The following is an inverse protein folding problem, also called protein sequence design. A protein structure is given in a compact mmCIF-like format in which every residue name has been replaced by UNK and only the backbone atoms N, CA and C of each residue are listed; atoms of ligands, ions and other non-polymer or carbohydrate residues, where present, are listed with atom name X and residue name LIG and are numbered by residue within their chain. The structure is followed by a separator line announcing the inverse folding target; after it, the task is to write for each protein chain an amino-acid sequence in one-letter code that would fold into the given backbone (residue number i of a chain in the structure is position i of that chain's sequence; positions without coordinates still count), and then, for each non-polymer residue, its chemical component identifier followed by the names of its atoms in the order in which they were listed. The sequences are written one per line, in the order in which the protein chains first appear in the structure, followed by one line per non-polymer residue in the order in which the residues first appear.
data_IF_368152742453
#
_entry.id   IF_368152742453
#
_cell.length_a   1.000
_cell.length_b   1.000
_cell.length_c   1.000
_cell.angle_alpha   90.00
_cell.angle_beta   90.00
_cell.angle_gamma   90.00
#
_symmetry.space_group_name_H-M   'P 1'
#
loop_
_entity.id
_entity.type
_entity.pdbx_description
1 polymer ?
#
# COMPACT_ATOMS: atom_id res chain seq x y z
N UNK A 1 6.45 -10.32 -11.17
CA UNK A 1 5.37 -10.10 -9.83
C UNK A 1 5.73 -10.25 -8.97
N UNK A 2 6.52 -9.46 -7.44
CA UNK A 2 6.64 -10.13 -6.35
C UNK A 2 6.37 -10.86 -5.42
N UNK A 3 5.18 -11.80 -5.74
CA UNK A 3 4.19 -12.58 -4.86
C UNK A 3 3.27 -11.38 -4.22
N UNK A 4 3.38 -10.32 -4.20
CA UNK A 4 2.78 -9.73 -3.38
C UNK A 4 1.98 -8.31 -4.03
N UNK A 5 0.88 -7.65 -3.71
CA UNK A 5 0.44 -6.72 -4.41
C UNK A 5 0.65 -5.26 -3.63
N UNK A 6 1.95 -5.15 -2.98
CA UNK A 6 1.93 -4.12 -2.59
C UNK A 6 2.82 -2.84 -3.52
N UNK A 7 3.24 -3.02 -4.57
CA UNK A 7 3.85 -2.25 -5.47
C UNK A 7 3.03 -2.09 -6.99
N UNK A 8 1.94 -1.51 -6.59
CA UNK A 8 1.24 -1.32 -7.56
C UNK A 8 0.63 0.64 -7.90
N UNK A 9 1.46 0.88 -7.11
CA UNK A 9 1.00 2.60 -7.34
C UNK A 9 2.58 3.41 -7.09
N UNK A 10 2.50 5.03 -7.73
CA UNK A 10 3.49 5.33 -7.80
C UNK A 10 4.13 5.49 -9.54
N UNK A 11 5.00 5.83 -10.07
CA UNK A 11 5.66 5.76 -11.29
C UNK A 11 6.81 4.88 -11.21
N UNK A 12 7.79 5.25 -9.86
CA UNK A 12 8.66 3.88 -9.45
C UNK A 12 8.00 2.99 -9.16
N UNK A 13 6.94 2.85 -8.15
CA UNK A 13 6.44 1.89 -7.49
C UNK A 13 5.38 1.12 -7.90
N UNK A 14 5.67 0.72 -9.06
CA UNK A 14 5.05 -0.14 -9.92
C UNK A 14 3.90 -0.12 -10.32
N UNK A 15 2.95 1.02 -10.40
CA UNK A 15 2.28 2.04 -10.44
C UNK A 15 2.23 2.07 -12.05
N UNK A 16 3.23 2.32 -12.83
CA UNK A 16 3.56 3.20 -14.33
C UNK A 16 2.69 2.27 -15.03
N UNK A 17 2.13 2.66 -16.14
CA UNK A 17 1.44 1.75 -17.43
C UNK A 17 2.40 2.36 -18.79
N UNK A 18 3.16 1.15 -19.38
CA UNK A 18 3.72 2.26 -20.73
C UNK A 18 3.06 1.62 -22.05
N UNK A 19 3.56 1.97 -23.03
CA UNK A 19 3.28 1.80 -24.24
C UNK A 19 1.63 1.79 -24.30
N UNK A 20 0.92 2.70 -24.20
CA UNK A 20 -0.27 3.30 -24.84
C UNK A 20 -0.26 3.87 -26.28
N UNK A 21 -1.88 3.65 -26.56
CA UNK A 21 -1.51 4.07 -28.08
C UNK A 21 -1.57 5.85 -28.18
N UNK A 22 -0.73 6.05 -28.83
CA UNK A 22 -0.43 7.26 -29.45
C UNK A 22 -0.99 7.90 -30.66
N UNK A 23 -1.69 9.02 -30.59
CA UNK A 23 -2.43 9.40 -32.20
C UNK A 23 -1.93 10.71 -32.36
N UNK A 24 -1.17 11.01 -33.24
CA UNK A 24 -0.50 12.60 -33.75
C UNK A 24 -1.04 12.56 -35.25
N UNK A 25 -1.56 14.01 -35.37
CA UNK A 25 -2.49 14.72 -35.86
C UNK A 25 -1.65 15.99 -36.30
N UNK A 26 -2.52 16.57 -37.50
CA UNK A 26 -1.76 17.84 -38.14
C UNK A 26 -2.73 18.76 -37.61
N UNK A 27 -3.01 19.87 -37.15
CA UNK A 27 -3.66 20.71 -36.99
C UNK A 27 -3.73 21.80 -38.30
N UNK A 28 -4.96 22.96 -38.29
CA UNK A 28 -4.67 23.72 -39.17
C UNK A 28 -3.83 24.34 -39.52
N UNK A 29 -2.94 24.94 -38.60
CA UNK A 29 -1.77 25.55 -38.42
C UNK A 29 -0.72 25.45 -38.54
N UNK A 30 -0.86 24.03 -39.25
CA UNK A 30 0.59 23.17 -39.04
C UNK A 30 1.27 22.50 -38.19
N UNK A 31 0.47 22.76 -37.35
CA UNK A 31 1.19 21.82 -35.56
C UNK A 31 0.83 20.25 -35.76
N UNK A 32 2.42 19.87 -35.30
CA UNK A 32 1.85 18.10 -35.33
C UNK A 32 1.28 18.35 -33.50
N UNK A 33 0.27 17.78 -32.89
CA UNK A 33 -0.52 17.91 -31.51
C UNK A 33 -0.37 16.02 -31.45
N UNK A 34 -0.43 16.07 -30.24
CA UNK A 34 -0.63 14.72 -29.45
C UNK A 34 -1.73 14.39 -28.61
N UNK A 35 -2.20 13.54 -29.15
CA UNK A 35 -3.61 13.02 -28.57
C UNK A 35 -3.23 12.66 -27.14
N UNK A 36 -4.11 12.97 -25.91
CA UNK A 36 -3.78 12.26 -24.94
C UNK A 36 -5.00 10.92 -24.95
N UNK A 37 -3.27 9.97 -24.34
CA UNK A 37 -3.78 8.74 -24.72
C UNK A 37 -5.07 7.72 -23.46
N UNK A 38 -5.08 8.80 -22.59
CA UNK A 38 -6.17 8.83 -21.53
C UNK A 38 -7.50 9.78 -22.54
N UNK A 39 -8.31 9.75 -21.74
CA UNK A 39 -9.67 10.25 -21.99
C UNK A 39 -9.55 12.10 -21.93
N UNK A 40 -8.88 12.13 -20.52
CA UNK A 40 -8.24 13.44 -20.08
C UNK A 40 -7.41 13.91 -19.58
N UNK A 41 -7.09 14.96 -19.64
CA UNK A 41 -5.52 15.16 -18.94
C UNK A 41 -5.61 15.30 -17.53
N UNK A 42 -5.36 14.52 -16.51
CA UNK A 42 -5.52 14.96 -15.07
C UNK A 42 -4.02 15.83 -14.44
N UNK A 43 -4.62 16.68 -13.82
CA UNK A 43 -3.46 17.58 -13.01
C UNK A 43 -3.01 17.05 -11.58
N UNK A 44 -2.25 16.79 -10.82
CA UNK A 44 -2.05 16.79 -9.45
C UNK A 44 -2.84 17.24 -8.38
N UNK A 45 -3.39 18.40 -8.74
CA UNK A 45 -4.75 18.80 -7.91
C UNK A 45 -6.05 18.04 -7.89
N UNK A 46 -6.55 17.95 -9.44
CA UNK A 46 -7.41 16.63 -9.97
C UNK A 46 -7.40 15.36 -9.31
N UNK A 47 -6.09 14.69 -9.37
CA UNK A 47 -5.78 13.87 -9.17
C UNK A 47 -6.17 13.22 -7.48
N UNK A 48 -5.36 14.22 -6.75
CA UNK A 48 -5.68 14.57 -4.87
C UNK A 48 -7.16 14.48 -4.92
N UNK A 49 -8.11 15.29 -5.21
CA UNK A 49 -9.57 15.29 -5.40
C UNK A 49 -10.35 14.12 -5.77
N UNK A 50 -9.61 13.14 -6.67
CA UNK A 50 -10.81 11.97 -7.24
C UNK A 50 -10.09 11.03 -6.25
N UNK A 51 -8.76 10.85 -5.67
CA UNK A 51 -8.20 9.90 -4.81
C UNK A 51 -8.65 10.16 -3.41
N UNK A 52 -8.96 11.16 -2.84
CA UNK A 52 -9.69 11.75 -1.59
C UNK A 52 -11.32 11.52 -1.83
N UNK A 53 -11.85 10.82 -2.99
CA UNK A 53 -12.81 10.80 -3.06
C UNK A 53 -13.28 9.21 -3.62
N UNK A 54 -12.11 8.44 -3.24
CA UNK A 54 -12.05 6.77 -3.41
C UNK A 54 -11.80 6.42 -5.10
N UNK A 55 -11.86 7.23 -5.90
CA UNK A 55 -11.25 6.83 -7.46
C UNK A 55 -9.77 6.50 -7.15
N UNK A 56 -9.31 5.90 -8.31
CA UNK A 56 -7.82 5.40 -8.75
C UNK A 56 -7.71 6.25 -10.16
N UNK A 57 -7.22 7.71 -10.20
CA UNK A 57 -7.34 7.89 -11.41
C UNK A 57 -5.69 7.54 -11.86
N UNK A 58 -5.64 7.15 -13.70
CA UNK A 58 -4.74 6.71 -13.94
C UNK A 58 -4.12 8.13 -14.94
N UNK A 59 -3.18 8.85 -14.65
CA UNK A 59 -2.67 10.25 -15.16
C UNK A 59 -1.75 9.82 -15.64
N UNK A 60 -1.61 10.37 -17.33
CA UNK A 60 -1.35 10.48 -17.99
C UNK A 60 0.18 11.45 -17.83
N UNK A 61 1.30 10.99 -18.38
CA UNK A 61 2.37 12.17 -18.40
C UNK A 61 2.75 12.81 -19.75
N UNK A 62 2.26 13.91 -19.48
CA UNK A 62 2.45 14.76 -20.77
C UNK A 62 3.92 14.70 -21.35
N UNK A 63 2.89 14.50 -23.23
CA UNK A 63 4.08 14.71 -23.83
C UNK A 63 4.93 12.50 -23.89
N UNK A 64 4.67 11.89 -23.37
CA UNK A 64 5.10 10.52 -22.99
C UNK A 64 3.82 9.52 -23.59
N UNK A 65 4.15 8.14 -23.94
CA UNK A 65 3.46 7.02 -24.09
C UNK A 65 3.16 6.35 -22.88
N UNK A 66 3.60 6.87 -21.52
CA UNK A 66 2.90 6.29 -20.55
C UNK A 66 1.96 7.16 -19.46
N UNK A 67 1.55 6.31 -18.26
CA UNK A 67 0.85 7.00 -17.50
C UNK A 67 1.08 6.30 -16.60
N UNK A 68 0.47 7.13 -15.29
CA UNK A 68 0.59 6.19 -13.84
C UNK A 68 -0.51 6.13 -12.64
N UNK A 69 -0.63 5.02 -12.26
CA UNK A 69 -1.34 5.56 -10.43
C UNK A 69 -0.79 5.68 -9.84
N UNK A 70 -1.33 7.34 -9.48
CA UNK A 70 0.22 7.90 -8.45
C UNK A 70 -1.00 7.50 -7.06
N UNK A 71 -1.63 6.80 -6.78
CA UNK A 71 -2.58 6.44 -5.30
C UNK A 71 -3.22 5.20 -5.51
N UNK A 72 -3.62 4.16 -4.49
CA UNK A 72 -4.68 3.23 -5.03
C UNK A 72 -5.78 3.21 -3.83
N UNK A 73 -6.65 4.51 -4.01
CA UNK A 73 -7.31 4.24 -3.03
C UNK A 73 -8.80 3.39 -2.83
N UNK A 74 -9.50 2.97 -1.78
CA UNK A 74 -11.04 1.86 -1.81
C UNK A 74 -11.63 3.44 -1.74
N UNK A 75 -13.11 3.01 -2.61
CA UNK A 75 -14.04 3.27 -1.92
C UNK A 75 -14.40 3.92 -1.02
N UNK A 76 -14.11 3.36 0.44
CA UNK A 76 -14.40 3.27 1.42
C UNK A 76 -13.26 4.90 2.60
N UNK A 77 -14.32 5.60 2.47
CA UNK A 77 -14.16 6.68 3.27
C UNK A 77 -13.81 6.79 4.43
N UNK A 78 -12.12 7.16 4.94
CA UNK A 78 -12.08 7.22 6.32
C UNK A 78 -12.77 7.88 7.26
N UNK A 79 -12.85 7.41 8.63
CA UNK A 79 -13.34 7.47 9.86
C UNK A 79 -12.36 8.67 10.48
N UNK A 80 -13.14 9.64 11.00
CA UNK A 80 -12.56 10.84 11.49
C UNK A 80 -12.68 9.97 13.06
N UNK A 81 -11.15 9.77 14.09
CA UNK A 81 -10.88 9.83 15.63
C UNK A 81 -10.60 11.03 16.06
N UNK A 82 -10.98 10.80 17.51
CA UNK A 82 -9.54 11.96 18.44
C UNK A 82 -8.22 11.93 18.08
N UNK A 83 -8.05 10.64 18.31
CA UNK A 83 -5.84 10.18 18.03
C UNK A 83 -5.93 9.88 17.21
N UNK A 84 -4.89 10.25 16.97
CA UNK A 84 -4.24 10.50 15.44
C UNK A 84 -3.68 9.09 15.27
N UNK A 85 -3.27 8.29 15.97
CA UNK A 85 -3.06 6.76 15.63
C UNK A 85 -4.33 6.03 14.97
N UNK A 86 -5.67 6.44 15.55
CA UNK A 86 -6.72 5.76 15.29
C UNK A 86 -7.13 6.34 13.68
N UNK A 87 -6.57 7.38 13.54
CA UNK A 87 -6.62 8.20 11.93
C UNK A 87 -5.86 7.67 11.21
N UNK A 88 -4.60 7.72 11.64
CA UNK A 88 -3.62 6.47 10.70
C UNK A 88 -4.22 5.24 10.26
N UNK A 89 -4.87 4.62 11.37
CA UNK A 89 -5.21 2.67 10.93
C UNK A 89 -6.66 2.83 10.07
N UNK A 90 -7.07 4.47 10.08
CA UNK A 90 -8.52 4.22 9.19
C UNK A 90 -8.13 4.46 7.81
N UNK A 91 -6.99 5.57 7.74
CA UNK A 91 -6.59 5.95 6.43
C UNK A 91 -5.52 5.01 5.54
N UNK A 92 -4.88 3.96 6.51
CA UNK A 92 -4.13 2.62 6.00
C UNK A 92 -5.27 1.62 5.53
N UNK A 93 -6.29 1.49 6.32
CA UNK A 93 -7.43 0.71 5.80
C UNK A 93 -8.37 0.96 4.93
N UNK A 94 -8.17 1.90 4.10
CA UNK A 94 -8.70 2.52 3.09
C UNK A 94 -7.93 2.30 2.01
N UNK A 95 -6.41 1.73 2.13
CA UNK A 95 -5.73 1.63 0.96
C UNK A 95 -5.77 0.15 0.63
N UNK A 96 -5.45 0.09 -1.35
CA UNK A 96 -6.05 -1.53 -1.70
C UNK A 96 -4.84 -2.03 -1.84
N UNK A 97 -3.48 -1.37 -1.61
CA UNK A 97 -2.05 -1.95 -1.89
C UNK A 97 -1.91 -2.54 -0.06
N UNK A 98 -2.59 -1.99 0.70
CA UNK A 98 -2.47 -2.82 2.32
C UNK A 98 -4.01 -3.71 2.42
N UNK A 99 -4.63 -3.14 1.81
CA UNK A 99 -5.87 -4.00 1.95
C UNK A 99 -5.44 -5.70 1.08
N UNK A 100 -4.64 -5.76 -0.13
CA UNK A 100 -4.54 -6.89 -0.94
C UNK A 100 -3.35 -7.42 0.14
N UNK A 101 -2.93 -6.93 1.03
CA UNK A 101 -1.27 -7.60 1.51
C UNK A 101 -2.17 -8.31 2.36
N UNK A 102 -3.34 -7.82 3.36
CA UNK A 102 -3.74 -8.36 4.71
C UNK A 102 -4.50 -9.59 4.61
N UNK A 103 -5.07 -9.13 2.98
CA UNK A 103 -6.12 -10.18 2.49
C UNK A 103 -5.67 -11.52 1.93
N UNK A 104 -4.29 -11.19 1.42
CA UNK A 104 -3.23 -12.60 1.17
C UNK A 104 -2.35 -13.41 1.98
N UNK A 105 -2.29 -12.68 3.46
CA UNK A 105 -2.02 -13.19 4.76
C UNK A 105 -3.25 -13.78 4.84
N UNK A 106 -4.47 -13.21 5.63
CA UNK A 106 -5.86 -14.05 5.89
C UNK A 106 -6.33 -15.15 5.21
N UNK A 107 -6.24 -15.40 3.93
CA UNK A 107 -5.79 -16.54 2.95
C UNK A 107 -4.84 -18.11 3.52
N UNK A 108 -3.87 -17.10 3.46
CA UNK A 108 -2.73 -18.11 3.88
C UNK A 108 -2.93 -18.92 5.32
N UNK A 109 -3.58 -17.89 6.30
CA UNK A 109 -3.52 -18.62 7.59
C UNK A 109 -4.49 -18.95 7.62
N UNK A 110 -5.80 -18.97 7.10
CA UNK A 110 -6.64 -20.21 6.72
C UNK A 110 -6.73 -21.23 6.40
N UNK A 111 -5.76 -21.07 5.36
CA UNK A 111 -5.76 -22.44 4.83
C UNK A 111 -4.29 -23.20 5.48
N UNK A 112 -3.56 -22.61 6.17
CA UNK A 112 -2.51 -23.67 7.24
C UNK A 112 -3.40 -23.72 8.43
N UNK A 113 -4.33 -23.39 8.95
CA UNK A 113 -4.88 -23.28 9.91
C UNK A 113 -5.98 -24.45 9.76
N UNK A 114 -6.51 -24.09 8.50
CA UNK A 114 -7.42 -25.94 8.48
C UNK A 114 -6.99 -27.24 7.89
N UNK A 115 -5.59 -26.88 7.72
CA UNK A 115 -4.63 -28.14 8.15
C UNK A 115 -4.08 -28.89 9.08
N UNK A 116 -4.43 -27.80 10.25
CA UNK A 116 -4.19 -28.38 11.67
C UNK A 116 -5.27 -28.95 12.63
N UNK A 117 -6.43 -28.56 11.62
CA UNK A 117 -7.65 -28.73 12.82
C UNK A 117 -7.19 -30.54 12.68
N UNK A 118 -7.43 -30.79 14.41
CA UNK A 118 -7.32 -32.13 15.04
C UNK A 118 -5.90 -32.76 14.75
N UNK A 119 -5.26 -31.92 14.91
CA UNK A 119 -4.07 -31.76 15.68
C UNK A 119 -3.69 -31.57 17.44
N UNK A 120 -3.27 -32.19 17.93
CA UNK A 120 -2.77 -31.76 19.45
C UNK A 120 -2.08 -30.75 19.70
N UNK A 121 -2.53 -29.12 19.07
CA UNK A 121 -2.12 -27.96 19.83
C UNK A 121 -2.66 -27.04 20.71
N UNK A 122 -1.89 -26.64 21.90
CA UNK A 122 -1.91 -25.80 22.45
C UNK A 122 -2.11 -24.27 21.83
N UNK A 123 -2.64 -23.15 22.44
CA UNK A 123 -3.21 -21.80 22.04
C UNK A 123 -1.27 -21.82 21.68
N UNK A 124 -0.53 -21.98 22.75
CA UNK A 124 1.01 -21.64 22.63
C UNK A 124 1.45 -21.94 21.20
N UNK A 125 1.61 -23.26 20.73
CA UNK A 125 1.61 -24.25 20.24
C UNK A 125 1.64 -23.29 18.67
N UNK A 126 0.24 -23.00 18.51
CA UNK A 126 -0.06 -21.50 17.52
C UNK A 126 0.28 -20.60 17.42
N UNK A 127 0.47 -20.03 18.39
CA UNK A 127 0.76 -18.78 17.89
C UNK A 127 1.86 -18.61 17.64
N UNK A 128 2.95 -19.99 18.38
CA UNK A 128 4.72 -19.70 17.70
C UNK A 128 4.80 -20.75 16.85
N UNK A 129 3.76 -21.09 15.82
CA UNK A 129 3.75 -21.13 14.76
C UNK A 129 3.36 -20.43 13.65
N UNK A 130 2.45 -19.58 13.59
CA UNK A 130 2.24 -18.73 12.80
C UNK A 130 3.22 -17.41 13.05
N UNK A 131 3.53 -16.51 14.42
CA UNK A 131 4.49 -15.87 14.44
C UNK A 131 6.22 -16.27 13.53
N UNK A 132 6.27 -17.55 13.75
CA UNK A 132 7.06 -18.18 12.88
C UNK A 132 7.10 -17.96 11.51
N UNK A 133 5.94 -18.59 11.23
CA UNK A 133 5.88 -18.49 9.55
C UNK A 133 5.46 -16.98 9.01
N UNK A 134 4.74 -16.04 9.74
CA UNK A 134 4.79 -14.77 9.11
C UNK A 134 6.37 -13.93 9.65
N UNK A 135 7.46 -14.54 10.16
CA UNK A 135 8.90 -13.67 9.82
C UNK A 135 9.50 -13.79 8.99
N UNK A 136 8.73 -14.73 7.76
CA UNK A 136 9.42 -14.86 6.47
C UNK A 136 9.13 -13.61 5.72
N UNK A 137 8.08 -12.84 5.52
CA UNK A 137 7.17 -12.14 5.10
C UNK A 137 7.97 -10.47 5.83
N UNK A 138 8.74 -10.63 6.79
CA UNK A 138 9.36 -9.25 7.91
C UNK A 138 10.69 -8.72 7.25
N UNK A 139 10.47 -7.73 6.68
CA UNK A 139 12.15 -6.95 6.49
C UNK A 139 12.47 -5.87 7.12
N UNK A 140 13.07 -6.02 8.02
CA UNK A 140 14.06 -5.09 9.01
C UNK A 140 14.80 -3.91 8.88
N UNK A 141 15.44 -4.24 7.44
CA UNK A 141 15.95 -2.96 7.08
C UNK A 141 14.84 -1.44 6.51
N UNK A 142 15.18 -0.80 6.79
CA UNK A 142 14.63 0.29 5.86
C UNK A 142 15.18 0.98 4.89
N UNK A 143 16.64 1.00 4.61
CA UNK A 143 17.17 1.41 3.69
C UNK A 143 17.16 0.52 2.59
N UNK A 144 16.24 -0.68 2.66
CA UNK A 144 16.08 -2.14 2.02
C UNK A 144 15.49 -1.42 0.22
N UNK A 145 15.98 -1.93 -0.78
CA UNK A 145 15.25 -1.82 -2.05
C UNK A 145 13.40 -1.71 -2.10
N UNK A 146 13.30 -0.81 -2.83
CA UNK A 146 11.70 -1.14 -3.59
C UNK A 146 10.93 -2.40 -3.78
N UNK A 147 12.08 -3.24 -4.62
CA UNK A 147 11.48 -4.41 -5.08
C UNK A 147 11.90 -5.42 -3.62
N UNK A 148 12.77 -5.36 -2.72
CA UNK A 148 12.61 -5.94 -1.12
C UNK A 148 11.57 -5.65 -0.45
N UNK A 149 11.53 -4.71 -0.26
CA UNK A 149 10.12 -4.38 0.59
C UNK A 149 8.89 -4.93 -0.28
N UNK A 150 9.07 -5.04 -1.45
CA UNK A 150 7.60 -5.61 -2.43
C UNK A 150 7.29 -7.08 -2.53
N UNK A 151 8.76 -7.38 -1.91
CA UNK A 151 9.01 -9.08 -2.06
C UNK A 151 8.36 -8.91 -0.45
N UNK A 152 9.05 -8.66 0.62
CA UNK A 152 8.40 -8.45 1.85
C UNK A 152 7.62 -7.48 2.49
N UNK A 153 6.40 -7.62 2.39
CA UNK A 153 5.29 -6.26 2.73
C UNK A 153 5.37 -5.67 4.18
N UNK A 154 5.63 -6.67 5.32
CA UNK A 154 5.67 -6.39 6.18
C UNK A 154 7.03 -5.66 7.20
N UNK A 155 6.78 -4.35 7.90
CA UNK A 155 7.65 -4.18 8.40
C UNK A 155 8.04 -5.18 10.06
N UNK A 156 6.29 -4.97 10.65
CA UNK A 156 6.39 -6.04 11.31
C UNK A 156 5.14 -6.75 11.90
N UNK A 157 5.13 -7.84 12.31
CA UNK A 157 3.65 -8.56 12.71
C UNK A 157 3.61 -9.62 14.37
N UNK A 158 2.70 -9.56 14.33
CA UNK A 158 2.53 -10.42 16.00
C UNK A 158 1.27 -11.11 15.64
N UNK A 159 0.92 -12.19 16.50
CA UNK A 159 -0.16 -13.19 16.45
C UNK A 159 -0.33 -13.37 18.02
N UNK A 160 -1.50 -13.06 18.35
CA UNK A 160 -1.68 -13.28 20.02
C UNK A 160 -3.15 -14.61 19.52
N UNK A 161 -3.19 -15.70 20.06
CA UNK A 161 -3.61 -16.55 20.12
C UNK A 161 -4.49 -17.08 22.04
N UNK A 162 -5.73 -17.07 22.09
CA UNK A 162 -6.07 -17.51 23.37
C UNK A 162 -7.43 -18.40 22.66
N UNK A 163 -7.39 -19.12 23.73
CA UNK A 163 -8.32 -20.52 23.86
C UNK A 163 -9.38 -19.80 24.37
N UNK A 164 -10.69 -20.26 24.13
CA UNK A 164 -12.32 -19.74 24.50
C UNK A 164 -12.43 -21.00 25.69
N UNK A 165 -12.88 -20.31 27.14
CA UNK A 165 -13.19 -21.20 28.01
C UNK A 165 -14.35 -21.72 27.87
N UNK A 166 -15.27 -21.17 27.00
CA UNK A 166 -16.32 -21.97 26.95
C UNK A 166 -16.24 -23.35 25.78
N UNK A 167 -15.74 -22.89 25.35
CA UNK A 167 -15.39 -24.50 23.83
C UNK A 167 -13.66 -24.46 23.96
N UNK A 168 -13.48 -25.76 24.71
CA UNK A 168 -11.78 -26.55 24.85
C UNK A 168 -12.13 -26.82 23.61
N UNK A 169 -10.57 -26.73 22.87
CA UNK A 169 -10.18 -26.89 21.37
C UNK A 169 -10.86 -25.47 20.90
N UNK A 170 -11.16 -24.93 21.01
CA UNK A 170 -11.71 -23.43 20.02
C UNK A 170 -10.52 -22.26 20.21
N UNK A 171 -10.11 -21.91 19.71
CA UNK A 171 -9.30 -20.59 19.91
C UNK A 171 -9.57 -19.37 18.98
N UNK A 172 -9.21 -18.11 19.48
CA UNK A 172 -9.32 -16.75 18.98
C UNK A 172 -7.95 -16.32 18.86
N UNK A 173 -7.90 -15.90 17.54
CA UNK A 173 -6.42 -14.82 17.39
C UNK A 173 -6.62 -14.07 16.60
N UNK A 174 -6.06 -13.30 17.40
CA UNK A 174 -5.55 -12.03 17.11
C UNK A 174 -4.74 -11.34 16.42
N UNK A 175 -4.39 -11.06 15.13
CA UNK A 175 -3.11 -10.64 13.79
C UNK A 175 -3.02 -9.30 14.09
N UNK A 176 -1.97 -8.89 14.36
CA UNK A 176 -1.47 -7.72 14.07
C UNK A 176 -0.21 -7.21 12.88
N UNK A 177 -0.64 -6.63 12.02
CA UNK A 177 -0.21 -6.24 10.75
C UNK A 177 0.93 -4.96 10.15
N UNK A 178 1.77 -4.86 10.54
CA UNK A 178 2.55 -3.39 9.98
C UNK A 178 3.31 -3.51 8.73
N UNK A 179 2.17 -2.83 7.84
CA UNK A 179 3.15 -3.13 6.35
C UNK A 179 4.28 -1.61 6.05
N UNK A 180 5.03 -2.11 5.31
CA UNK A 180 5.84 -0.82 4.74
C UNK A 180 5.09 0.35 4.32
N UNK A 181 5.23 1.78 4.91
CA UNK A 181 4.53 2.77 4.61
C UNK A 181 5.59 3.17 3.12
N UNK A 182 4.37 3.54 2.10
CA UNK A 182 4.64 4.48 0.95
C UNK A 182 4.92 5.76 1.14
N UNK A 183 5.70 6.59 0.47
CA UNK A 183 4.80 8.15 0.24
C UNK A 183 4.27 8.76 -0.49
N UNK A 184 3.61 9.40 0.59
CA UNK A 184 2.14 9.81 0.21
C UNK A 184 2.04 11.01 -0.25
N UNK A 185 2.58 12.31 0.52
CA UNK A 185 2.56 13.56 0.50
C UNK A 185 3.81 13.96 1.01
N UNK A 186 4.23 15.00 0.21
CA UNK A 186 5.71 16.10 1.16
C UNK A 186 5.44 17.43 1.21
N UNK A 187 5.25 17.91 1.96
CA UNK A 187 5.26 19.31 1.89
C UNK A 187 6.70 20.00 2.53
N UNK A 188 6.99 21.00 1.27
CA UNK A 188 8.42 22.04 1.50
C UNK A 188 8.19 22.71 2.09
N UNK A 189 9.10 23.89 2.87
CA UNK A 189 9.06 25.18 3.17
C UNK A 189 10.14 25.15 2.88
N UNK A 190 10.68 26.33 1.95
CA UNK A 190 12.04 26.59 1.03
C UNK A 190 12.31 28.17 1.96
N UNK A 191 13.22 28.53 3.07
CA UNK A 191 13.57 29.44 3.33
C UNK A 191 15.32 29.99 2.52
N UNK A 192 15.08 31.26 1.98
CA UNK A 192 16.26 32.16 2.08
C UNK A 192 17.00 32.28 3.11
N UNK A 193 17.93 32.24 3.76
CA UNK A 193 18.96 32.64 4.84
C UNK A 193 19.58 32.71 4.71
N UNK A 194 20.56 34.06 5.31
CA UNK A 194 22.27 34.82 4.89
C UNK A 194 23.09 33.82 5.61
N UNK A 195 22.27 33.25 6.74
CA UNK A 195 22.90 32.17 7.44
C UNK A 195 22.17 31.08 7.77
N UNK A 196 22.71 29.30 7.51
CA UNK A 196 21.91 28.47 7.87
C UNK A 196 21.91 28.36 9.40
N UNK A 197 20.55 28.46 10.14
CA UNK A 197 20.25 28.15 11.19
C UNK A 197 20.71 26.86 12.02
N UNK A 198 21.92 27.08 12.89
CA UNK A 198 22.48 26.15 13.66
C UNK A 198 21.62 25.15 14.11
N UNK A 199 21.68 23.68 13.77
CA UNK A 199 20.78 22.37 14.26
C UNK A 199 20.64 22.43 15.41
N UNK A 200 19.30 22.83 16.20
CA UNK A 200 18.64 22.60 17.30
C UNK A 200 19.13 20.54 17.52
N UNK A 201 19.82 20.26 18.21
CA UNK A 201 19.64 19.23 18.53
C UNK A 201 18.37 18.94 19.72
#
# INVERSE_FOLDING_TARGET
MHGWCAAIRGVEGGGLVEGLPVHTFKTSDGEVVFKCPTEIAITDRREKELSDLGFIPLVHCKNTDYAAFFGAQSTQKPKKYNSDSANANSALSSQIQYIMAVSRIAHYLKAMMRDKVGSFASAGNIETFLNEWLAQYILLDDGASQEAKAQYPLREASVKVVENPAQPGHYKSVVFLRPHFQLDELSVSLRLVTELPQSSN
#
